data_IF_754846447669
#
_entry.id   IF_754846447669
#
_cell.length_a   1.000
_cell.length_b   1.000
_cell.length_c   1.000
_cell.angle_alpha   90.00
_cell.angle_beta   90.00
_cell.angle_gamma   90.00
#
_symmetry.space_group_name_H-M   'P 1'
#
loop_
_entity.id
_entity.type
_entity.pdbx_description
1 polymer ?
#
# COMPACT_ATOMS: atom_id res chain seq x y z
N UNK A 1 10.22 -9.87 14.20
CA UNK A 1 9.85 -9.29 14.87
C UNK A 1 8.87 -9.08 16.40
N UNK A 2 9.75 -10.49 16.82
CA UNK A 2 9.58 -10.82 18.53
C UNK A 2 9.43 -9.74 18.99
N UNK A 3 11.10 -9.03 19.32
CA UNK A 3 11.87 -8.38 20.12
C UNK A 3 11.07 -7.07 20.63
N UNK A 4 10.38 -6.53 19.57
CA UNK A 4 9.42 -5.37 19.71
C UNK A 4 7.77 -5.24 19.63
N UNK A 5 7.48 -6.44 19.83
CA UNK A 5 5.91 -6.50 19.76
C UNK A 5 5.22 -5.45 21.32
N UNK A 6 6.09 -5.67 22.20
CA UNK A 6 5.62 -5.07 23.51
C UNK A 6 5.57 -3.35 22.97
N UNK A 7 6.26 -3.06 22.70
CA UNK A 7 6.58 -1.33 22.05
C UNK A 7 5.51 -0.84 21.45
N UNK A 8 5.06 -1.99 20.25
CA UNK A 8 3.86 -1.83 19.20
C UNK A 8 2.79 -1.94 19.64
N UNK A 9 2.52 -2.49 20.61
CA UNK A 9 1.14 -2.90 21.46
C UNK A 9 0.98 -1.67 22.67
N UNK A 10 1.97 -1.34 22.74
CA UNK A 10 1.94 0.01 23.77
C UNK A 10 2.07 1.57 22.95
N UNK A 11 2.73 1.65 22.64
CA UNK A 11 2.55 2.24 21.04
C UNK A 11 1.20 2.88 21.03
N UNK A 12 0.62 2.06 20.06
CA UNK A 12 -0.88 1.88 19.80
C UNK A 12 -1.50 2.04 20.27
N UNK A 13 -2.17 1.54 21.51
CA UNK A 13 -2.87 1.77 22.59
C UNK A 13 -2.67 3.71 23.22
N UNK A 14 -1.19 3.64 23.14
CA UNK A 14 -1.15 5.16 23.29
C UNK A 14 -1.73 6.42 22.47
N UNK A 15 -1.76 5.89 21.18
CA UNK A 15 -1.96 6.34 20.37
C UNK A 15 -3.79 6.08 19.91
N UNK A 16 -4.35 5.14 19.90
CA UNK A 16 -5.77 5.08 20.04
C UNK A 16 -6.08 6.22 21.04
N UNK A 17 -5.79 5.89 22.42
CA UNK A 17 -6.18 6.83 23.28
C UNK A 17 -5.55 8.39 23.26
N UNK A 18 -4.97 8.54 22.84
CA UNK A 18 -4.70 9.99 21.87
C UNK A 18 -5.17 10.14 20.63
N UNK A 19 -6.56 10.09 20.41
CA UNK A 19 -7.26 10.24 19.41
C UNK A 19 -6.57 9.78 18.26
N UNK A 20 -6.47 8.53 18.18
CA UNK A 20 -5.36 7.74 17.28
C UNK A 20 -4.10 8.64 16.54
N UNK A 21 -3.92 9.75 17.17
CA UNK A 21 -2.51 10.30 16.41
C UNK A 21 -1.62 11.41 17.75
N UNK A 22 -0.21 11.17 17.37
CA UNK A 22 0.25 12.27 18.17
C UNK A 22 1.72 12.40 17.20
N UNK A 23 2.24 13.96 17.88
CA UNK A 23 3.69 13.92 17.02
C UNK A 23 4.65 12.72 17.51
N UNK A 24 5.65 12.22 17.15
CA UNK A 24 6.50 11.35 17.21
C UNK A 24 7.44 11.33 18.66
N UNK A 25 7.96 12.46 18.80
CA UNK A 25 8.33 12.76 20.28
C UNK A 25 7.24 12.79 21.35
N UNK A 26 5.96 13.31 21.21
CA UNK A 26 5.08 12.61 22.39
C UNK A 26 4.71 11.32 22.54
N UNK A 27 4.34 10.58 21.51
CA UNK A 27 4.94 9.32 21.62
C UNK A 27 5.58 8.71 21.96
N UNK A 28 7.24 8.80 21.45
CA UNK A 28 8.22 8.01 21.81
C UNK A 28 8.27 8.37 23.80
N UNK A 29 8.13 9.50 24.23
CA UNK A 29 7.86 10.02 25.84
C UNK A 29 7.33 9.10 26.16
N UNK A 30 5.89 8.97 25.83
CA UNK A 30 4.64 8.22 26.09
C UNK A 30 4.96 7.09 26.40
N UNK A 31 5.78 6.25 25.48
CA UNK A 31 5.79 4.95 25.26
C UNK A 31 7.64 4.16 26.37
N UNK A 32 8.79 5.37 26.37
CA UNK A 32 9.65 5.54 27.20
C UNK A 32 9.40 5.43 28.67
N UNK A 33 8.38 5.74 29.47
CA UNK A 33 7.82 6.03 30.46
C UNK A 33 7.43 4.04 30.95
N UNK A 34 7.43 3.61 29.93
CA UNK A 34 6.93 1.70 30.34
C UNK A 34 7.78 0.80 30.06
N UNK A 35 8.28 1.20 28.91
CA UNK A 35 9.16 0.37 27.52
C UNK A 35 10.70 1.30 27.29
N UNK A 36 11.78 1.04 27.92
CA UNK A 36 13.09 1.41 27.21
C UNK A 36 13.10 1.21 26.37
N UNK A 37 13.22 2.31 25.25
CA UNK A 37 13.72 2.44 24.00
C UNK A 37 14.36 3.51 23.14
N UNK A 38 15.76 3.55 22.31
CA UNK A 38 16.15 4.21 21.89
C UNK A 38 15.13 5.19 20.72
N UNK A 39 15.44 6.73 20.53
CA UNK A 39 15.07 7.09 19.07
C UNK A 39 14.85 6.47 18.22
N UNK A 40 15.73 5.89 17.97
CA UNK A 40 16.05 5.70 16.36
C UNK A 40 15.64 4.01 16.23
N UNK A 41 15.55 2.96 17.58
CA UNK A 41 15.00 1.71 17.52
C UNK A 41 13.04 1.84 17.08
N UNK A 42 12.76 3.48 18.13
CA UNK A 42 11.40 3.97 17.90
C UNK A 42 11.15 4.29 16.66
N UNK A 43 11.70 5.07 16.05
CA UNK A 43 11.79 5.35 14.18
C UNK A 43 12.17 4.63 13.37
N UNK A 44 12.40 2.74 13.53
CA UNK A 44 12.67 1.68 12.84
C UNK A 44 11.11 1.09 13.27
N UNK A 45 10.54 0.86 14.24
CA UNK A 45 9.26 0.82 14.61
C UNK A 45 8.35 1.33 13.87
N UNK A 46 8.41 2.64 13.90
CA UNK A 46 7.06 3.86 13.27
C UNK A 46 6.78 3.76 12.03
N UNK A 47 8.32 3.67 11.64
CA UNK A 47 8.39 3.06 10.15
C UNK A 47 8.17 2.16 9.37
N UNK A 48 8.33 0.83 9.60
CA UNK A 48 8.54 -0.59 9.14
C UNK A 48 6.79 -1.18 9.65
N UNK A 49 6.34 -0.70 11.13
CA UNK A 49 5.26 -1.20 11.59
C UNK A 49 3.98 -0.85 10.43
N UNK A 50 3.22 -1.22 10.10
CA UNK A 50 2.24 -1.03 8.87
C UNK A 50 0.82 -0.74 9.92
N UNK A 51 0.76 -0.58 11.45
CA UNK A 51 -0.27 -0.34 12.45
C UNK A 51 0.00 1.31 12.20
N UNK A 52 1.48 1.82 11.65
CA UNK A 52 1.71 3.37 11.99
C UNK A 52 2.00 4.04 10.64
N UNK A 53 1.32 5.39 10.39
CA UNK A 53 1.49 5.72 9.59
C UNK A 53 2.50 7.19 9.62
N UNK A 54 3.39 7.78 8.84
CA UNK A 54 4.39 8.78 9.48
C UNK A 54 3.72 9.87 8.45
N UNK A 55 3.15 10.69 8.93
CA UNK A 55 3.10 12.38 7.96
C UNK A 55 3.81 12.93 8.85
N UNK A 56 4.82 13.71 7.54
CA UNK A 56 5.16 15.21 7.79
C UNK A 56 4.72 16.36 7.48
N UNK A 57 4.94 17.43 8.35
CA UNK A 57 4.42 18.70 8.23
C UNK A 57 4.79 19.02 6.75
N UNK A 58 4.50 19.95 6.16
CA UNK A 58 4.87 20.35 4.81
C UNK A 58 5.55 21.72 4.45
N UNK A 59 5.57 22.56 6.25
CA UNK A 59 6.00 23.90 5.94
C UNK A 59 7.70 23.96 6.51
N UNK A 60 7.80 23.30 7.27
CA UNK A 60 9.43 23.38 7.86
C UNK A 60 10.35 22.88 7.37
N UNK A 61 11.05 23.72 7.14
CA UNK A 61 12.19 23.60 6.22
C UNK A 61 13.97 23.32 6.99
N UNK A 62 14.01 23.37 8.12
CA UNK A 62 14.64 23.49 9.11
C UNK A 62 14.90 21.64 9.45
N UNK A 63 16.39 21.85 9.76
CA UNK A 63 17.20 20.31 9.72
C UNK A 63 16.73 19.93 11.07
N UNK A 64 17.12 18.73 11.59
CA UNK A 64 16.02 17.95 12.35
C UNK A 64 14.35 17.58 12.09
N UNK A 65 14.45 16.16 11.52
CA UNK A 65 13.18 15.46 11.09
C UNK A 65 12.19 15.15 12.45
N UNK A 66 12.01 16.23 13.06
CA UNK A 66 11.04 15.99 14.54
C UNK A 66 9.76 16.60 14.25
N UNK A 67 9.25 17.30 13.87
CA UNK A 67 7.74 17.80 13.22
C UNK A 67 6.68 16.86 12.46
N UNK A 68 6.68 15.62 12.84
CA UNK A 68 5.76 13.99 12.60
C UNK A 68 5.11 13.98 13.31
N UNK A 69 3.71 13.70 12.22
CA UNK A 69 2.39 12.97 13.43
C UNK A 69 3.04 11.51 12.75
N UNK A 70 2.52 10.62 14.07
CA UNK A 70 2.43 9.48 13.86
C UNK A 70 0.76 8.95 13.82
N UNK A 71 0.43 8.37 12.91
CA UNK A 71 -0.82 8.02 12.90
C UNK A 71 -1.38 6.75 12.90
N UNK A 72 -2.27 5.95 14.07
CA UNK A 72 -2.07 4.35 13.73
C UNK A 72 -3.32 4.24 12.67
N UNK A 73 -3.34 2.79 12.35
CA UNK A 73 -3.56 2.06 11.32
C UNK A 73 -4.19 0.90 11.11
N UNK A 74 -5.28 0.67 10.96
CA UNK A 74 -5.42 -0.77 10.50
C UNK A 74 -6.02 -1.31 9.16
N UNK A 75 -5.88 -2.34 9.06
CA UNK A 75 -6.68 -3.12 7.79
C UNK A 75 -8.36 -3.42 7.92
N UNK A 76 -8.63 -3.53 9.36
CA UNK A 76 -9.50 -4.48 9.69
C UNK A 76 -10.92 -2.95 9.36
N UNK A 77 -11.78 -3.79 8.86
CA UNK A 77 -13.27 -3.13 8.42
C UNK A 77 -14.42 -3.83 8.70
N UNK A 78 -15.41 -3.02 9.10
CA UNK A 78 -16.89 -3.68 9.24
C UNK A 78 -18.00 -4.68 8.54
N UNK A 79 -17.82 -5.79 8.73
CA UNK A 79 -18.56 -6.36 7.51
C UNK A 79 -19.84 -6.28 6.99
N UNK A 80 -20.19 -6.03 6.15
CA UNK A 80 -21.52 -4.96 5.82
C UNK A 80 -22.53 -6.20 4.98
N UNK A 81 -22.13 -7.28 5.24
CA UNK A 81 -23.13 -8.38 4.61
C UNK A 81 -23.72 -9.74 5.49
N UNK A 82 -22.86 -9.48 7.26
CA UNK A 82 -22.39 -10.63 8.06
C UNK A 82 -23.80 -10.81 8.77
N UNK A 83 -25.24 -10.19 8.29
CA UNK A 83 -26.70 -11.01 8.46
C UNK A 83 -27.59 -10.94 7.34
N UNK A 84 -26.31 -11.19 5.89
CA UNK A 84 -27.54 -10.70 4.80
C UNK A 84 -26.83 -12.42 4.49
N UNK A 85 -25.60 -12.96 4.76
CA UNK A 85 -25.26 -13.85 3.82
C UNK A 85 -24.54 -14.95 4.42
N UNK A 86 -24.11 -16.24 4.32
CA UNK A 86 -23.03 -17.08 5.00
C UNK A 86 -21.95 -16.88 4.95
N UNK A 87 -21.35 -15.69 6.26
CA UNK A 87 -19.88 -15.31 5.42
C UNK A 87 -18.85 -15.99 6.17
N UNK A 88 -18.66 -17.30 6.04
CA UNK A 88 -17.46 -17.99 5.56
C UNK A 88 -16.49 -17.94 4.86
N UNK A 89 -14.97 -17.65 5.72
CA UNK A 89 -14.03 -16.98 5.81
C UNK A 89 -13.86 -15.79 4.88
N UNK A 90 -15.09 -15.41 6.30
CA UNK A 90 -15.02 -13.53 6.18
C UNK A 90 -13.83 -12.70 7.17
N UNK A 91 -13.05 -11.63 6.16
CA UNK A 91 -12.03 -11.20 6.50
C UNK A 91 -11.87 -10.04 7.32
N UNK A 92 -13.51 -9.26 7.24
CA UNK A 92 -14.30 -8.62 8.18
C UNK A 92 -14.80 -8.58 9.55
N UNK A 93 -14.79 -7.05 10.27
CA UNK A 93 -15.42 -7.63 11.34
C UNK A 93 -16.96 -7.65 11.13
N UNK A 94 -17.10 -8.82 12.51
CA UNK A 94 -18.94 -9.07 12.48
C UNK A 94 -19.39 -8.65 14.18
N UNK A 95 -19.38 -6.88 13.55
CA UNK A 95 -19.68 -6.31 15.17
C UNK A 95 -21.04 -5.42 14.30
N UNK A 96 -21.85 -5.11 15.39
CA UNK A 96 -23.15 -3.90 15.34
C UNK A 96 -22.65 -2.70 15.04
N UNK A 97 -22.57 -2.39 14.22
CA UNK A 97 -22.51 -0.75 13.80
C UNK A 97 -22.73 0.65 14.87
N UNK A 98 -23.60 0.16 15.08
CA UNK A 98 -24.63 1.45 16.32
C UNK A 98 -23.40 0.81 17.75
N UNK A 99 -22.64 -0.17 17.66
CA UNK A 99 -22.34 -0.58 19.09
C UNK A 99 -20.98 0.21 18.75
N UNK A 100 -20.33 0.05 17.60
CA UNK A 100 -18.94 0.44 17.58
C UNK A 100 -19.38 2.18 17.54
N UNK A 101 -20.43 2.56 17.41
CA UNK A 101 -20.63 4.26 17.53
C UNK A 101 -21.57 4.33 19.11
N UNK A 102 -21.00 3.37 20.54
CA UNK A 102 -21.56 3.35 21.32
C UNK A 102 -23.15 3.38 21.96
N UNK A 103 -24.35 3.70 20.86
CA UNK A 103 -25.21 4.04 21.20
C UNK A 103 -26.01 3.09 20.52
N UNK A 104 -26.10 1.90 20.47
CA UNK A 104 -26.73 0.31 19.96
C UNK A 104 -27.98 0.26 21.04
N UNK A 105 -29.57 0.73 20.42
CA UNK A 105 -30.53 0.28 21.56
C UNK A 105 -31.07 -0.81 22.10
N UNK A 106 -30.09 -2.18 21.32
CA UNK A 106 -30.31 -3.56 21.39
C UNK A 106 -29.58 -3.83 22.44
N UNK A 107 -27.94 -2.92 22.54
CA UNK A 107 -27.03 -3.85 23.44
C UNK A 107 -27.49 -3.83 24.92
N UNK A 108 -28.46 -2.87 25.50
CA UNK A 108 -28.84 -3.42 27.36
C UNK A 108 -30.55 -3.31 27.53
N UNK A 109 -30.90 -3.48 26.29
CA UNK A 109 -32.71 -4.24 25.91
C UNK A 109 -33.29 -4.97 26.46
N UNK A 110 -34.40 -4.83 26.25
CA UNK A 110 -35.45 -6.78 26.29
C UNK A 110 -34.84 -7.45 24.68
N UNK A 111 -34.42 -6.28 24.03
CA UNK A 111 -34.68 -6.95 22.90
C UNK A 111 -33.10 -7.37 22.25
N UNK A 112 -32.99 -8.50 21.73
CA UNK A 112 -31.74 -8.64 21.33
C UNK A 112 -30.85 -8.08 20.28
N UNK A 113 -29.64 -7.19 20.02
CA UNK A 113 -29.28 -6.91 18.62
C UNK A 113 -29.55 -8.34 17.61
N UNK A 114 -29.52 -8.05 16.48
CA UNK A 114 -29.15 -8.82 15.78
C UNK A 114 -27.34 -8.99 14.88
N UNK A 115 -26.80 -7.75 15.29
CA UNK A 115 -25.24 -7.83 14.68
C UNK A 115 -24.71 -7.96 16.12
N UNK A 116 -23.59 -9.03 16.39
CA UNK A 116 -23.08 -9.24 17.21
C UNK A 116 -22.14 -7.88 18.18
N UNK A 117 -22.20 -7.29 19.50
CA UNK A 117 -21.59 -6.48 20.12
C UNK A 117 -20.45 -7.47 21.28
N UNK A 118 -20.15 -9.04 20.76
CA UNK A 118 -19.16 -9.55 21.30
C UNK A 118 -17.67 -9.09 20.02
N UNK A 119 -16.79 -8.46 20.81
CA UNK A 119 -15.50 -7.77 20.03
C UNK A 119 -14.65 -9.33 19.56
N UNK A 120 -14.87 -9.96 20.85
CA UNK A 120 -14.02 -11.22 21.28
C UNK A 120 -14.25 -12.53 20.84
N UNK A 121 -15.47 -12.38 19.84
CA UNK A 121 -16.26 -13.77 19.14
C UNK A 121 -14.77 -14.14 18.46
N UNK A 122 -15.11 -15.57 18.52
CA UNK A 122 -14.18 -16.54 17.78
C UNK A 122 -13.38 -16.40 16.28
N UNK A 123 -14.89 -15.92 15.67
CA UNK A 123 -14.13 -14.86 14.40
C UNK A 123 -13.20 -13.47 14.50
N UNK A 124 -14.00 -12.82 15.57
CA UNK A 124 -13.32 -11.34 15.35
C UNK A 124 -11.74 -11.40 16.21
N UNK A 125 -11.40 -12.47 16.79
CA UNK A 125 -10.55 -12.94 17.90
C UNK A 125 -9.50 -12.75 17.29
N UNK A 126 -9.32 -13.91 16.06
CA UNK A 126 -8.69 -14.11 15.27
C UNK A 126 -8.54 -13.13 14.15
N UNK A 127 -9.38 -12.15 13.64
CA UNK A 127 -8.52 -11.07 12.86
C UNK A 127 -8.06 -10.14 13.83
N UNK A 128 -8.26 -9.97 15.02
CA UNK A 128 -7.83 -9.17 15.72
C UNK A 128 -6.18 -9.53 16.40
N UNK A 129 -6.24 -11.03 16.60
CA UNK A 129 -5.13 -11.34 16.28
C UNK A 129 -3.80 -11.56 15.02
N UNK A 130 -4.36 -11.58 14.29
CA UNK A 130 -3.61 -11.28 13.05
C UNK A 130 -2.90 -10.21 12.63
N UNK A 131 -3.93 -9.02 13.07
CA UNK A 131 -3.88 -7.38 13.51
C UNK A 131 -2.44 -7.18 14.49
N UNK A 132 -2.82 -8.23 15.66
CA UNK A 132 -1.84 -7.78 16.75
C UNK A 132 -2.94 -6.62 17.68
N UNK A 133 -3.90 -6.79 17.33
CA UNK A 133 -4.88 -5.67 18.28
C UNK A 133 -6.11 -6.08 19.13
N UNK A 134 -5.58 -7.37 19.28
CA UNK A 134 -6.68 -8.25 20.48
C UNK A 134 -6.67 -7.34 22.26
N UNK A 135 -5.46 -7.33 21.98
CA UNK A 135 -5.26 -6.26 23.70
C UNK A 135 -5.61 -5.20 23.68
N UNK A 136 -6.31 -4.28 22.95
CA UNK A 136 -6.52 -3.06 22.71
C UNK A 136 -8.17 -2.86 23.41
N UNK A 137 -8.05 -1.92 24.31
CA UNK A 137 -9.52 -1.70 24.44
C UNK A 137 -10.95 -1.31 23.64
N UNK A 138 -12.31 -1.49 23.92
CA UNK A 138 -13.02 -1.77 23.06
C UNK A 138 -13.60 -0.29 22.22
N UNK A 139 -13.07 0.85 23.33
CA UNK A 139 -13.20 2.52 22.70
C UNK A 139 -11.94 2.93 22.07
N UNK A 140 -11.06 2.44 22.26
CA UNK A 140 -9.97 2.66 20.94
C UNK A 140 -9.71 1.88 20.42
N UNK A 141 -10.55 1.04 20.19
CA UNK A 141 -10.83 -0.24 18.53
C UNK A 141 -11.77 0.83 17.66
N UNK A 142 -12.71 1.35 18.78
CA UNK A 142 -13.68 1.77 17.79
C UNK A 142 -13.51 2.94 17.29
N UNK A 143 -12.40 3.61 18.06
CA UNK A 143 -11.97 4.72 17.16
C UNK A 143 -11.11 4.97 16.11
N UNK A 144 -10.25 3.44 16.57
CA UNK A 144 -9.28 3.25 15.53
C UNK A 144 -10.14 2.82 14.30
N UNK A 145 -11.54 2.20 14.11
CA UNK A 145 -12.16 1.77 13.11
C UNK A 145 -12.68 2.73 12.84
N UNK A 146 -13.17 4.00 13.36
CA UNK A 146 -13.62 5.00 12.76
C UNK A 146 -13.29 5.81 11.83
N UNK A 147 -11.67 6.23 11.80
CA UNK A 147 -10.36 6.80 11.48
C UNK A 147 -10.23 5.65 10.21
N UNK A 148 -10.21 4.46 10.12
CA UNK A 148 -9.88 3.67 9.28
C UNK A 148 -10.79 3.07 8.17
N UNK A 149 -11.86 3.23 8.73
CA UNK A 149 -13.32 2.61 7.78
C UNK A 149 -13.82 3.73 7.00
N UNK A 150 -13.65 3.95 6.28
CA UNK A 150 -14.38 5.48 5.39
C UNK A 150 -16.32 4.73 5.06
N UNK A 151 -16.56 3.58 5.37
CA UNK A 151 -18.18 3.81 5.85
C UNK A 151 -18.66 4.04 6.86
N UNK A 152 -18.02 4.52 7.74
CA UNK A 152 -18.38 4.69 9.29
C UNK A 152 -18.62 6.13 8.93
N UNK A 153 -18.14 6.87 8.74
CA UNK A 153 -18.22 8.66 8.98
C UNK A 153 -18.76 9.53 7.48
N UNK A 154 -19.68 10.43 7.76
CA UNK A 154 -19.82 11.11 6.76
C UNK A 154 -18.49 11.97 5.69
N UNK A 155 -18.65 11.69 4.33
CA UNK A 155 -17.84 12.78 3.97
C UNK A 155 -18.43 13.96 4.45
N UNK A 156 -16.82 14.92 4.02
CA UNK A 156 -16.90 15.98 4.07
C UNK A 156 -17.65 17.03 3.08
N UNK A 157 -18.22 18.14 3.20
CA UNK A 157 -19.41 18.52 2.28
C UNK A 157 -17.94 19.72 1.28
N UNK A 158 -17.60 18.99 0.16
CA UNK A 158 -16.89 19.92 -0.74
C UNK A 158 -17.82 21.29 -1.06
N UNK A 159 -18.65 21.27 -1.24
CA UNK A 159 -19.49 23.07 -1.14
C UNK A 159 -19.59 23.47 -0.30
N UNK A 160 -19.53 23.04 0.81
CA UNK A 160 -19.63 23.87 1.81
C UNK A 160 -18.23 24.90 2.15
N UNK A 161 -17.21 24.00 1.69
CA UNK A 161 -15.85 24.86 1.33
C UNK A 161 -15.56 26.13 0.56
N UNK A 162 -16.80 25.93 -0.06
CA UNK A 162 -16.93 27.44 -1.36
C UNK A 162 -17.69 28.56 -1.10
N UNK A 163 -17.46 29.68 -1.71
CA UNK A 163 -18.37 30.51 -1.37
C UNK A 163 -18.08 31.45 -0.37
N UNK A 164 -18.71 32.46 0.03
CA UNK A 164 -18.84 33.15 1.37
C UNK A 164 -19.21 33.45 2.40
N UNK A 165 -21.05 32.47 2.02
CA UNK A 165 -21.61 32.61 3.09
C UNK A 165 -21.62 31.27 4.30
N UNK A 166 -22.48 31.61 5.28
CA UNK A 166 -21.94 30.27 6.56
C UNK A 166 -21.81 28.73 6.19
N UNK A 167 -23.13 28.72 5.34
CA UNK A 167 -23.27 27.33 4.29
C UNK A 167 -21.80 27.06 3.13
N UNK A 168 -21.41 28.44 2.87
CA UNK A 168 -20.65 28.25 1.44
C UNK A 168 -21.78 28.23 0.39
N UNK A 169 -21.00 27.06 -0.62
CA UNK A 169 -22.13 26.96 -1.84
C UNK A 169 -22.97 25.48 -1.67
N UNK A 170 -22.65 25.24 -0.58
CA UNK A 170 -24.03 24.75 0.19
C UNK A 170 -25.25 24.50 0.03
N UNK A 171 -26.21 23.60 -1.30
CA UNK A 171 -27.67 24.31 -0.93
C UNK A 171 -28.37 23.68 -0.29
N UNK A 172 -27.75 22.77 0.33
CA UNK A 172 -28.79 21.54 1.35
C UNK A 172 -28.82 22.46 2.62
N UNK A 173 -27.83 23.31 3.57
CA UNK A 173 -27.80 24.17 4.92
C UNK A 173 -28.00 23.25 5.70
N UNK A 174 -28.63 23.35 6.83
CA UNK A 174 -29.20 22.26 8.08
C UNK A 174 -30.03 20.83 7.10
N UNK A 175 -29.95 20.84 6.26
CA UNK A 175 -30.28 19.55 5.61
C UNK A 175 -28.80 18.72 5.16
N UNK A 176 -27.77 18.98 5.15
CA UNK A 176 -27.07 18.42 4.53
C UNK A 176 -26.19 16.92 4.99
N UNK A 177 -26.48 16.31 4.54
CA UNK A 177 -25.81 14.61 4.71
C UNK A 177 -24.03 14.74 4.97
N UNK A 178 -23.80 16.32 4.70
CA UNK A 178 -22.11 15.68 4.68
C UNK A 178 -21.85 16.14 6.05
N UNK A 179 -20.40 16.03 6.09
CA UNK A 179 -19.80 17.24 7.05
C UNK A 179 -19.69 18.35 6.71
N UNK A 180 -19.89 19.72 7.50
CA UNK A 180 -19.80 20.90 7.18
C UNK A 180 -18.51 21.21 8.37
N UNK A 181 -17.52 21.10 7.45
CA UNK A 181 -16.06 21.11 8.09
C UNK A 181 -15.21 21.52 7.24
N UNK A 182 -13.96 22.85 7.82
CA UNK A 182 -13.20 22.84 7.02
C UNK A 182 -12.34 22.29 6.29
N UNK A 183 -12.53 21.90 5.14
CA UNK A 183 -11.31 21.00 4.33
C UNK A 183 -9.74 21.45 4.95
N UNK A 184 -9.53 22.81 4.85
CA UNK A 184 -7.83 22.94 5.38
C UNK A 184 -7.74 22.92 6.64
N UNK A 185 -8.56 22.84 7.53
CA UNK A 185 -8.13 22.16 9.24
C UNK A 185 -8.38 20.82 8.83
N UNK A 186 -8.90 20.05 8.16
CA UNK A 186 -8.54 18.24 7.90
C UNK A 186 -7.53 18.36 7.18
N UNK A 187 -6.89 19.31 6.33
CA UNK A 187 -5.68 18.62 5.70
C UNK A 187 -4.49 19.60 6.55
N UNK A 188 -4.47 20.04 7.84
CA UNK A 188 -4.01 20.47 8.54
C UNK A 188 -3.23 21.75 8.00
N UNK A 189 -3.79 22.32 7.28
CA UNK A 189 -2.79 23.60 6.51
C UNK A 189 -4.04 25.05 6.19
N UNK A 190 -5.27 25.11 7.55
CA UNK A 190 -5.81 26.09 7.80
C UNK A 190 -5.07 27.26 8.47
N UNK A 191 -4.54 27.93 7.48
CA UNK A 191 -3.57 29.78 7.64
C UNK A 191 -4.61 30.23 8.79
N UNK A 192 -6.05 30.19 8.99
CA UNK A 192 -6.92 30.93 9.73
C UNK A 192 -6.81 30.32 11.53
N UNK A 193 -6.94 29.17 11.32
CA UNK A 193 -7.31 28.95 13.08
C UNK A 193 -8.47 29.21 13.55
N UNK A 194 -8.57 29.79 14.51
CA UNK A 194 -9.68 29.99 15.19
C UNK A 194 -9.95 31.23 14.81
N UNK A 195 -9.75 31.77 13.64
CA UNK A 195 -10.98 33.04 12.61
C UNK A 195 -11.18 32.54 11.72
N UNK A 196 -11.04 31.32 11.25
CA UNK A 196 -11.71 30.23 9.90
C UNK A 196 -13.10 31.06 10.13
N UNK A 197 -13.26 31.13 8.84
CA UNK A 197 -14.53 31.42 8.36
C UNK A 197 -15.85 29.75 7.98
N UNK A 198 -14.88 28.84 8.32
CA UNK A 198 -15.10 27.41 8.02
C UNK A 198 -15.39 26.76 9.37
N UNK A 199 -15.88 25.69 10.00
CA UNK A 199 -16.12 25.19 10.88
C UNK A 199 -15.01 24.38 11.70
N UNK A 200 -13.98 24.33 12.44
CA UNK A 200 -12.84 23.30 12.95
C UNK A 200 -13.98 22.10 14.44
N UNK A 201 -14.81 22.53 14.83
CA UNK A 201 -15.14 21.85 15.64
C UNK A 201 -16.53 21.59 15.15
N UNK A 202 -17.38 20.19 15.55
CA UNK A 202 -18.62 20.23 15.36
C UNK A 202 -19.94 20.98 15.80
N UNK A 203 -20.34 22.03 15.19
CA UNK A 203 -21.63 22.29 15.53
C UNK A 203 -22.68 21.66 16.04
N UNK A 204 -23.65 22.48 16.29
CA UNK A 204 -25.24 21.79 17.18
C UNK A 204 -25.58 21.00 16.09
N UNK A 205 -26.02 21.34 14.60
CA UNK A 205 -26.16 20.67 13.51
C UNK A 205 -25.59 19.66 13.33
N UNK A 206 -24.79 19.65 12.93
CA UNK A 206 -23.34 18.19 12.74
C UNK A 206 -23.87 17.37 13.98
N UNK A 207 -23.70 18.23 15.56
CA UNK A 207 -23.80 17.01 16.55
C UNK A 207 -25.34 16.73 16.02
N UNK A 208 -26.61 16.43 16.32
CA UNK A 208 -27.58 16.33 15.70
C UNK A 208 -27.88 15.59 14.58
N UNK A 209 -26.94 15.87 13.45
CA UNK A 209 -27.18 15.03 12.43
C UNK A 209 -26.25 13.47 12.60
N UNK A 210 -24.97 13.85 13.28
CA UNK A 210 -24.10 12.40 13.78
C UNK A 210 -25.44 11.45 14.98
N UNK A 211 -25.93 12.05 16.07
CA UNK A 211 -26.21 11.61 16.43
C UNK A 211 -27.64 10.62 16.12
N UNK A 212 -28.46 11.45 15.35
CA UNK A 212 -29.50 10.98 14.46
C UNK A 212 -28.86 9.85 13.54
N UNK A 213 -27.54 9.62 13.21
CA UNK A 213 -26.76 8.40 12.81
C UNK A 213 -26.61 7.21 13.46
N UNK A 214 -27.01 7.68 14.99
CA UNK A 214 -26.62 7.00 15.82
C UNK A 214 -25.06 6.65 16.70
N UNK A 215 -24.34 8.02 16.19
CA UNK A 215 -22.91 8.27 16.98
C UNK A 215 -23.46 8.38 18.52
N UNK A 216 -22.33 8.16 19.40
CA UNK A 216 -22.18 8.79 20.99
C UNK A 216 -21.37 10.16 21.38
N UNK A 217 -22.60 10.81 21.74
CA UNK A 217 -21.77 12.48 21.99
C UNK A 217 -20.26 12.56 22.42
N UNK A 218 -19.86 11.29 23.33
CA UNK A 218 -18.80 11.45 23.12
C UNK A 218 -17.38 11.31 22.13
N UNK A 219 -18.06 10.00 21.46
CA UNK A 219 -17.14 9.78 20.17
C UNK A 219 -17.01 11.08 19.58
N UNK A 220 -18.29 12.12 19.34
CA UNK A 220 -18.67 13.00 18.41
C UNK A 220 -17.01 13.65 18.69
N UNK A 221 -17.02 14.53 19.86
CA UNK A 221 -16.37 15.67 20.61
C UNK A 221 -14.95 15.18 19.99
N UNK A 222 -13.98 13.97 19.32
CA UNK A 222 -13.17 13.62 19.01
C UNK A 222 -13.17 13.65 17.78
N UNK A 223 -14.40 13.70 16.64
CA UNK A 223 -14.33 13.44 15.46
C UNK A 223 -13.73 14.42 14.47
N UNK A 224 -13.50 15.88 14.83
CA UNK A 224 -12.54 16.85 13.98
C UNK A 224 -10.88 16.05 14.11
N UNK A 225 -10.17 15.41 15.16
CA UNK A 225 -9.41 14.45 14.66
C UNK A 225 -9.02 13.35 13.91
N UNK A 226 -10.26 13.08 14.35
CA UNK A 226 -10.80 11.51 13.60
C UNK A 226 -10.33 11.86 12.19
N UNK A 227 -10.84 13.17 11.55
CA UNK A 227 -11.29 13.56 10.22
C UNK A 227 -9.85 13.32 9.57
N UNK A 228 -8.91 14.20 10.13
CA UNK A 228 -7.87 15.03 10.60
C UNK A 228 -6.85 13.47 10.22
N UNK A 229 -7.07 12.33 10.51
CA UNK A 229 -6.57 11.46 10.91
C UNK A 229 -6.97 10.67 9.41
N UNK A 230 -7.98 10.42 9.22
CA UNK A 230 -8.47 10.08 7.90
C UNK A 230 -8.25 10.20 6.42
N UNK A 231 -7.81 12.04 6.30
CA UNK A 231 -7.54 12.48 5.34
C UNK A 231 -5.32 12.01 5.32
N UNK A 232 -5.00 12.10 6.78
CA UNK A 232 -3.82 11.78 6.78
C UNK A 232 -3.36 9.99 6.11
N UNK A 233 -4.34 9.47 6.42
CA UNK A 233 -4.11 8.13 5.87
C UNK A 233 -4.74 7.74 4.86
N UNK A 234 -5.57 8.49 4.19
CA UNK A 234 -5.96 8.66 2.28
C UNK A 234 -4.82 9.66 1.46
N UNK A 235 -4.01 10.35 2.21
CA UNK A 235 -3.08 11.26 1.34
C UNK A 235 -1.74 10.11 1.11
N UNK A 236 -1.08 10.61 -0.49
CA UNK A 236 0.27 9.64 -0.30
C UNK A 236 1.22 10.24 0.17
N UNK A 237 1.82 9.99 1.39
CA UNK A 237 3.19 10.38 1.85
C UNK A 237 4.46 10.48 0.80
N UNK A 238 4.87 11.73 0.35
CA UNK A 238 5.90 12.19 -0.95
C UNK A 238 7.22 10.91 -0.03
N UNK A 239 7.72 10.35 -0.72
CA UNK A 239 8.70 9.56 -0.30
C UNK A 239 10.12 10.74 -0.35
N UNK A 240 10.85 10.82 1.10
CA UNK A 240 11.96 11.60 1.07
C UNK A 240 13.48 11.02 0.46
N UNK A 241 13.64 11.33 -0.39
CA UNK A 241 14.67 11.90 -1.12
C UNK A 241 16.15 12.72 0.18
N UNK A 242 16.70 11.95 0.45
CA UNK A 242 17.82 12.12 1.39
C UNK A 242 18.59 12.78 -0.16
N UNK A 243 18.68 13.73 -0.24
CA UNK A 243 20.00 14.71 -0.78
C UNK A 243 20.72 14.49 -0.18
N UNK A 244 22.11 14.03 -0.27
CA UNK A 244 23.38 14.16 -0.06
C UNK A 244 23.80 14.82 -1.16
N UNK A 245 24.85 16.32 -0.58
CA UNK A 245 25.00 17.26 -1.54
C UNK A 245 26.23 17.10 -2.07
N UNK A 246 25.99 16.68 -3.42
CA UNK A 246 27.52 17.32 -3.83
C UNK A 246 26.92 18.21 -5.51
N UNK A 247 27.57 19.54 -6.24
CA UNK A 247 27.49 20.65 -6.47
C UNK A 247 26.49 20.22 -7.86
N UNK A 248 25.56 21.57 -8.25
CA UNK A 248 25.87 21.91 -9.76
C UNK A 248 25.10 21.54 -10.89
N UNK A 249 24.17 22.48 -11.52
CA UNK A 249 24.17 22.78 -12.91
C UNK A 249 22.54 22.08 -13.36
N UNK A 250 21.54 22.89 -13.26
CA UNK A 250 20.27 23.30 -14.17
C UNK A 250 20.18 22.37 -15.44
N UNK A 251 19.07 22.15 -15.63
CA UNK A 251 18.02 21.61 -16.47
C UNK A 251 16.81 21.05 -16.16
N UNK A 252 15.95 21.73 -16.29
CA UNK A 252 14.02 21.30 -16.50
C UNK A 252 14.58 20.56 -17.49
N UNK A 253 13.26 19.59 -17.08
CA UNK A 253 12.64 19.13 -18.14
C UNK A 253 11.14 19.04 -18.00
N UNK A 254 10.13 19.43 -18.77
CA UNK A 254 8.91 19.13 -18.75
C UNK A 254 8.28 17.69 -18.70
N UNK A 255 7.29 17.16 -17.83
CA UNK A 255 5.94 16.40 -17.64
C UNK A 255 5.96 15.52 -18.92
N UNK A 256 6.42 14.32 -19.07
CA UNK A 256 5.93 13.43 -19.84
C UNK A 256 5.41 12.19 -19.22
N UNK A 257 3.49 12.27 -19.22
CA UNK A 257 2.82 11.00 -18.83
C UNK A 257 3.51 9.45 -19.51
N UNK A 258 4.36 9.16 -18.28
CA UNK A 258 4.77 7.74 -19.14
C UNK A 258 3.75 6.63 -18.57
N UNK A 259 3.96 5.65 -19.29
CA UNK A 259 2.39 4.71 -18.83
C UNK A 259 3.51 3.87 -17.94
N UNK A 260 2.01 3.11 -16.87
CA UNK A 260 2.32 2.51 -15.80
C UNK A 260 2.44 1.49 -16.29
N UNK A 261 3.47 0.62 -16.85
CA UNK A 261 3.61 -0.84 -16.94
C UNK A 261 3.87 -1.11 -15.54
N UNK A 262 2.95 -1.82 -15.19
CA UNK A 262 2.57 -2.74 -14.03
C UNK A 262 2.06 -3.65 -14.36
N UNK A 263 2.42 -5.32 -14.19
CA UNK A 263 2.03 -6.24 -14.37
C UNK A 263 1.70 -7.23 -13.05
N UNK A 264 0.84 -6.62 -11.79
CA UNK A 264 0.42 -7.21 -10.74
C UNK A 264 -0.87 -8.33 -11.00
N UNK A 265 -0.71 -9.27 -11.28
CA UNK A 265 -2.09 -10.25 -11.57
C UNK A 265 -3.05 -9.83 -10.90
N UNK A 266 -3.23 -9.78 -9.41
CA UNK A 266 -3.69 -9.22 -8.40
C UNK A 266 -4.65 -7.98 -8.48
N UNK A 267 -3.58 -7.41 -8.86
CA UNK A 267 -4.09 -5.35 -9.61
C UNK A 267 -5.03 -5.93 -11.01
N UNK A 268 -4.83 -6.60 -11.77
CA UNK A 268 -5.80 -6.72 -12.72
C UNK A 268 -7.00 -7.64 -12.36
N UNK A 269 -7.00 -8.27 -11.03
CA UNK A 269 -7.97 -9.44 -10.51
C UNK A 269 -8.70 -8.29 -9.91
N UNK A 270 -8.63 -6.98 -9.15
CA UNK A 270 -8.85 -6.44 -8.01
C UNK A 270 -8.72 -7.01 -6.86
N UNK A 271 -7.68 -7.84 -6.79
CA UNK A 271 -7.67 -8.74 -5.51
C UNK A 271 -6.31 -8.28 -4.68
N UNK A 272 -5.96 -7.32 -5.58
CA UNK A 272 -3.87 -6.53 -5.30
C UNK A 272 -4.23 -5.88 -3.73
N UNK A 273 -4.01 -6.51 -2.37
CA UNK A 273 -3.63 -5.82 -1.05
C UNK A 273 -2.78 -4.74 -1.30
N UNK A 274 -1.94 -4.72 -1.93
CA UNK A 274 -0.87 -3.52 -2.35
C UNK A 274 -2.03 -2.58 -3.57
N UNK A 275 -2.01 -1.57 -2.57
CA UNK A 275 -2.68 0.04 -4.12
C UNK A 275 -1.78 0.75 -2.82
N UNK A 276 -0.92 1.62 -4.13
CA UNK A 276 0.17 2.53 -3.98
C UNK A 276 1.77 1.91 -3.69
N UNK A 277 1.47 1.05 -4.41
CA UNK A 277 3.60 0.62 -4.30
C UNK A 277 4.28 1.48 -5.12
N UNK A 278 5.35 1.78 -3.98
CA UNK A 278 6.75 2.96 -4.76
C UNK A 278 7.33 1.51 -5.80
N UNK A 279 7.69 2.37 -6.63
CA UNK A 279 7.84 1.70 -7.69
C UNK A 279 9.85 0.60 -7.73
N UNK A 280 9.53 -0.83 -7.77
CA UNK A 280 10.43 -1.15 -7.86
C UNK A 280 11.53 -1.07 -8.71
N UNK A 281 12.48 -0.74 -7.84
CA UNK A 281 13.59 -0.68 -9.01
C UNK A 281 14.42 -2.43 -9.40
N UNK A 282 14.55 -2.33 -10.72
CA UNK A 282 13.92 -3.49 -11.38
C UNK A 282 15.61 -3.42 -11.53
N UNK A 283 17.08 -3.12 -11.71
CA UNK A 283 18.32 -2.93 -11.56
C UNK A 283 18.64 -3.57 -10.26
N UNK A 284 18.32 -2.94 -9.17
CA UNK A 284 18.97 -3.60 -7.69
C UNK A 284 17.73 -4.50 -7.56
N UNK A 285 16.56 -5.04 -7.69
CA UNK A 285 15.88 -5.57 -7.78
C UNK A 285 15.30 -5.45 -6.02
N UNK A 286 15.25 -3.83 -5.93
CA UNK A 286 14.64 -3.91 -4.68
C UNK A 286 13.86 -3.18 -4.55
N UNK A 287 12.69 -2.58 -3.68
CA UNK A 287 11.60 -2.27 -3.61
C UNK A 287 12.58 -1.37 -2.15
N UNK A 288 12.91 -0.15 -1.95
CA UNK A 288 14.08 0.21 -1.55
C UNK A 288 15.19 -0.46 -1.24
N UNK A 289 15.11 -0.97 0.09
CA UNK A 289 16.74 -1.51 0.53
C UNK A 289 15.99 -3.33 0.54
N UNK A 290 14.46 -3.46 0.57
CA UNK A 290 14.30 -4.68 0.22
C UNK A 290 14.75 -5.71 -0.61
N UNK A 291 15.13 -6.44 -1.04
CA UNK A 291 14.79 -7.24 -1.76
C UNK A 291 13.67 -8.16 -2.28
N UNK A 292 13.31 -7.87 -3.97
CA UNK A 292 12.04 -8.19 -4.01
C UNK A 292 12.60 -9.14 -5.33
N UNK A 293 12.03 -10.17 -5.80
CA UNK A 293 11.92 -11.45 -6.75
C UNK A 293 10.66 -10.86 -7.66
N UNK A 294 10.94 -11.40 -8.60
CA UNK A 294 10.08 -11.77 -9.55
C UNK A 294 9.95 -13.02 -9.30
N UNK A 295 8.37 -13.32 -8.99
CA UNK A 295 7.50 -14.65 -9.09
C UNK A 295 7.73 -14.67 -10.77
N UNK A 296 7.47 -15.81 -11.19
CA UNK A 296 7.04 -16.67 -12.42
C UNK A 296 5.96 -17.84 -12.51
N UNK A 297 5.66 -17.48 -13.35
CA UNK A 297 4.48 -18.49 -13.55
C UNK A 297 5.00 -19.56 -14.86
N UNK A 298 4.53 -20.90 -14.53
CA UNK A 298 5.01 -22.14 -15.03
C UNK A 298 5.02 -21.81 -16.68
N UNK A 299 6.33 -22.09 -16.82
CA UNK A 299 7.29 -21.95 -18.32
C UNK A 299 6.30 -22.32 -19.86
N UNK A 300 6.34 -21.39 -20.35
CA UNK A 300 5.08 -21.15 -21.48
C UNK A 300 5.56 -22.74 -21.91
N UNK A 301 6.56 -23.25 -22.47
CA UNK A 301 7.09 -24.34 -23.25
C UNK A 301 6.68 -25.87 -22.70
N UNK A 302 5.88 -25.84 -21.10
CA UNK A 302 5.90 -26.85 -20.47
C UNK A 302 4.30 -27.01 -20.68
N UNK A 303 2.89 -25.85 -21.35
CA UNK A 303 2.16 -26.22 -20.65
C UNK A 303 1.62 -25.73 -22.39
N UNK A 304 0.05 -26.60 -22.54
CA UNK A 304 -0.41 -25.99 -24.02
C UNK A 304 -0.56 -24.39 -24.11
N UNK A 305 -1.18 -24.45 -25.24
CA UNK A 305 -1.44 -22.86 -25.67
C UNK A 305 -2.30 -22.12 -25.02
N UNK A 306 -3.08 -22.90 -24.13
CA UNK A 306 -5.01 -22.87 -23.50
C UNK A 306 -4.54 -22.46 -22.73
N UNK A 307 -2.68 -22.39 -21.80
CA UNK A 307 -2.74 -21.95 -20.78
C UNK A 307 -2.27 -20.37 -20.70
N UNK A 308 -3.33 -19.44 -20.54
CA UNK A 308 -3.04 -18.25 -21.06
C UNK A 308 -2.09 -16.98 -19.67
N UNK A 309 -1.80 -17.88 -18.71
CA UNK A 309 -0.97 -17.09 -18.06
C UNK A 309 0.42 -17.42 -17.36
N UNK A 310 0.93 -18.25 -18.92
CA UNK A 310 2.16 -19.44 -18.30
C UNK A 310 3.40 -17.96 -18.87
N UNK A 311 4.55 -18.22 -18.18
CA UNK A 311 5.60 -17.20 -18.69
C UNK A 311 6.13 -17.81 -19.76
N UNK A 312 6.48 -16.63 -21.08
CA UNK A 312 7.31 -16.96 -21.84
C UNK A 312 8.44 -16.31 -21.63
N UNK A 313 9.90 -17.31 -21.91
CA UNK A 313 11.40 -17.18 -21.45
C UNK A 313 12.50 -16.76 -22.71
N UNK A 314 12.47 -15.42 -22.77
CA UNK A 314 13.65 -15.35 -23.72
C UNK A 314 14.92 -14.75 -23.39
N UNK A 315 15.94 -15.81 -24.10
CA UNK A 315 17.02 -15.68 -24.04
C UNK A 315 18.23 -14.56 -25.09
N UNK A 316 19.07 -14.25 -24.01
CA UNK A 316 19.96 -13.09 -24.85
C UNK A 316 21.37 -13.30 -24.74
N UNK A 317 22.46 -13.13 -25.55
CA UNK A 317 24.19 -13.20 -25.03
C UNK A 317 23.74 -11.27 -25.36
N UNK A 318 25.02 -11.11 -24.51
CA UNK A 318 25.66 -9.75 -25.06
C UNK A 318 26.67 -10.06 -26.22
N UNK A 319 26.11 -8.96 -27.55
CA UNK A 319 27.02 -8.61 -28.20
C UNK A 319 28.24 -7.45 -28.24
N UNK A 320 28.61 -7.35 -29.28
CA UNK A 320 30.04 -6.66 -29.59
C UNK A 320 29.69 -5.36 -28.55
N UNK A 321 28.72 -4.43 -29.47
CA UNK A 321 27.78 -3.08 -28.93
C UNK A 321 27.47 -2.70 -27.52
N UNK A 322 27.81 -4.02 -26.69
CA UNK A 322 26.90 -3.75 -25.60
C UNK A 322 25.41 -3.90 -25.63
N UNK A 323 25.32 -4.57 -26.83
CA UNK A 323 23.29 -4.41 -26.67
C UNK A 323 23.01 -6.16 -26.84
N UNK A 324 22.32 -6.35 -26.05
CA UNK A 324 21.84 -7.83 -25.95
C UNK A 324 20.94 -8.46 -27.06
N UNK A 325 21.35 -9.30 -27.59
CA UNK A 325 20.49 -9.47 -28.90
C UNK A 325 20.17 -11.41 -28.66
N UNK A 326 18.66 -11.49 -29.02
CA UNK A 326 18.22 -12.96 -28.57
C UNK A 326 18.36 -13.72 -29.16
N UNK A 327 18.55 -14.72 -29.36
CA UNK A 327 18.68 -16.30 -29.35
C UNK A 327 17.52 -16.72 -30.77
N UNK A 328 17.74 -16.98 -31.60
CA UNK A 328 16.88 -17.24 -32.98
C UNK A 328 16.62 -16.13 -33.74
N UNK A 329 16.73 -14.65 -33.39
CA UNK A 329 16.66 -13.42 -33.63
C UNK A 329 17.84 -13.02 -34.60
N UNK A 330 17.41 -12.75 -35.81
CA UNK A 330 18.73 -11.87 -36.61
C UNK A 330 19.63 -10.67 -35.87
N UNK A 331 20.80 -11.09 -35.89
CA UNK A 331 21.92 -9.52 -35.37
C UNK A 331 21.80 -8.15 -36.30
N UNK A 332 22.56 -7.26 -35.74
CA UNK A 332 22.77 -6.70 -36.90
C UNK A 332 23.54 -6.89 -38.05
N UNK A 333 23.96 -7.96 -38.35
CA UNK A 333 25.01 -8.17 -39.72
C UNK A 333 23.72 -9.41 -40.08
N UNK A 334 22.34 -9.57 -39.76
CA UNK A 334 20.98 -10.33 -40.56
C UNK A 334 21.93 -12.06 -39.83
N UNK A 335 22.54 -12.31 -39.03
CA UNK A 335 23.06 -13.60 -38.54
C UNK A 335 22.59 -14.19 -37.31
N UNK A 336 21.47 -15.33 -37.66
CA UNK A 336 21.08 -16.04 -36.43
C UNK A 336 21.90 -17.09 -35.70
N UNK A 337 21.22 -17.44 -34.54
CA UNK A 337 21.61 -18.68 -34.08
C UNK A 337 20.82 -19.99 -34.32
N UNK A 338 21.22 -21.20 -34.05
CA UNK A 338 21.32 -21.66 -34.83
C UNK A 338 19.88 -22.28 -33.70
N UNK A 339 19.94 -22.35 -32.55
CA UNK A 339 18.98 -22.51 -31.31
C UNK A 339 18.43 -21.00 -30.77
N UNK A 340 16.76 -21.05 -31.31
CA UNK A 340 16.07 -20.10 -30.52
C UNK A 340 16.09 -20.45 -28.65
N UNK A 341 15.37 -19.04 -28.57
CA UNK A 341 14.75 -18.82 -26.90
C UNK A 341 14.14 -20.45 -26.54
N UNK A 342 12.97 -20.60 -27.47
CA UNK A 342 11.90 -21.65 -27.26
C UNK A 342 13.35 -22.69 -27.17
N UNK A 343 13.88 -23.37 -27.41
CA UNK A 343 14.64 -24.47 -27.47
C UNK A 343 15.74 -24.10 -26.31
N UNK A 344 16.18 -23.42 -26.22
CA UNK A 344 16.93 -23.11 -25.05
C UNK A 344 16.07 -23.02 -23.40
N UNK A 345 15.04 -22.77 -23.40
CA UNK A 345 14.20 -23.07 -22.76
C UNK A 345 13.76 -24.06 -22.41
N UNK A 346 13.44 -25.31 -23.36
CA UNK A 346 13.60 -26.63 -23.30
C UNK A 346 14.01 -27.40 -22.81
N UNK A 347 16.10 -27.22 -23.42
CA UNK A 347 16.72 -27.76 -22.72
C UNK A 347 17.41 -27.32 -21.74
N UNK A 348 17.14 -26.23 -20.78
CA UNK A 348 17.27 -25.65 -19.51
C UNK A 348 16.60 -26.03 -18.12
N UNK A 349 15.37 -26.52 -18.99
CA UNK A 349 14.10 -27.24 -18.15
C UNK A 349 14.40 -28.58 -18.19
N UNK A 350 15.33 -29.05 -19.23
CA UNK A 350 15.12 -30.74 -19.09
C UNK A 350 16.59 -30.58 -18.10
N UNK A 351 17.74 -29.95 -18.42
CA UNK A 351 18.66 -30.15 -17.71
C UNK A 351 19.54 -28.39 -17.04
N UNK A 352 19.12 -28.02 -15.69
CA UNK A 352 19.74 -26.50 -15.89
C UNK A 352 21.46 -26.59 -15.68
N UNK A 353 21.71 -27.73 -16.08
CA UNK A 353 23.24 -27.23 -15.77
C UNK A 353 24.39 -27.99 -17.35
N UNK A 354 23.61 -28.13 -17.95
CA UNK A 354 23.65 -28.54 -19.24
C UNK A 354 24.57 -27.56 -19.90
N UNK A 355 25.68 -27.98 -21.05
CA UNK A 355 26.49 -27.22 -21.89
C UNK A 355 25.84 -27.76 -23.42
N UNK A 356 24.93 -26.68 -23.94
CA UNK A 356 24.65 -26.71 -25.41
C UNK A 356 25.72 -25.66 -26.52
N UNK A 357 25.65 -26.81 -27.29
CA UNK A 357 26.31 -26.00 -28.72
C UNK A 357 25.22 -25.35 -29.51
N UNK A 358 25.62 -23.91 -30.00
CA UNK A 358 25.08 -22.87 -30.70
C UNK A 358 25.74 -22.35 -31.79
N UNK A 359 25.35 -22.52 -32.88
CA UNK A 359 25.97 -22.18 -34.29
C UNK A 359 25.44 -20.80 -34.63
N UNK A 360 26.28 -19.83 -34.72
CA UNK A 360 26.42 -18.70 -35.50
C UNK A 360 27.18 -18.34 -36.69
N UNK A 361 26.41 -18.31 -37.71
CA UNK A 361 27.03 -17.98 -38.87
C UNK A 361 28.03 -19.70 -39.35
N UNK A 362 29.52 -19.44 -39.21
CA UNK A 362 30.31 -20.14 -39.38
C UNK A 362 31.15 -20.90 -37.92
N UNK A 363 30.60 -20.03 -36.98
CA UNK A 363 31.01 -20.08 -35.64
C UNK A 363 30.50 -21.05 -34.73
N UNK A 364 31.26 -21.77 -34.12
CA UNK A 364 30.48 -22.96 -32.95
C UNK A 364 30.58 -21.82 -31.50
N UNK A 365 29.80 -22.13 -30.41
CA UNK A 365 29.96 -21.52 -29.16
C UNK A 365 29.13 -22.89 -28.27
N UNK A 366 29.74 -22.71 -27.14
CA UNK A 366 29.29 -23.36 -25.90
C UNK A 366 28.60 -22.00 -24.87
N UNK A 367 27.25 -22.70 -24.87
CA UNK A 367 26.50 -22.37 -24.01
C UNK A 367 26.75 -22.95 -22.67
N UNK A 368 26.65 -22.61 -21.26
CA UNK A 368 26.78 -23.30 -19.95
C UNK A 368 25.66 -23.05 -19.54
N UNK A 369 24.63 -23.38 -19.26
CA UNK A 369 23.12 -22.79 -18.14
C UNK A 369 23.62 -21.80 -16.87
N UNK A 370 24.51 -23.04 -16.01
CA UNK A 370 25.16 -22.77 -15.04
C UNK A 370 25.52 -21.27 -14.78
N UNK A 371 26.41 -21.33 -15.69
CA UNK A 371 27.51 -20.07 -15.73
C UNK A 371 26.72 -18.42 -16.02
N UNK A 372 26.09 -18.85 -16.64
CA UNK A 372 25.56 -18.04 -17.53
C UNK A 372 26.18 -17.37 -18.56
N UNK A 373 26.92 -17.56 -19.23
CA UNK A 373 28.09 -17.55 -20.55
C UNK A 373 27.76 -18.49 -21.39
N UNK A 374 28.27 -17.48 -22.43
CA UNK A 374 28.33 -18.48 -24.20
C UNK A 374 30.27 -18.00 -24.51
N UNK A 375 30.72 -19.29 -24.55
CA UNK A 375 32.03 -19.32 -24.67
C UNK A 375 32.65 -19.72 -26.34
N UNK A 376 33.28 -19.01 -26.84
CA UNK A 376 34.00 -19.67 -27.97
C UNK A 376 35.40 -19.77 -27.90
N UNK A 377 36.04 -21.28 -27.66
CA UNK A 377 36.96 -22.02 -27.20
C UNK A 377 38.34 -20.98 -28.66
N UNK A 378 37.69 -21.60 -29.86
CA UNK A 378 38.94 -20.98 -31.04
C UNK A 378 39.36 -19.59 -30.87
N UNK A 379 38.47 -18.71 -30.31
CA UNK A 379 38.61 -17.30 -29.97
C UNK A 379 38.92 -16.47 -28.59
N UNK A 380 38.71 -17.33 -28.21
CA UNK A 380 39.13 -17.52 -26.30
C UNK A 380 37.85 -15.84 -25.93
N UNK A 381 36.72 -15.89 -26.51
CA UNK A 381 35.22 -15.15 -26.30
C UNK A 381 34.71 -15.41 -25.65
N UNK A 382 34.45 -14.80 -24.41
CA UNK A 382 32.66 -15.22 -23.78
C UNK A 382 32.63 -13.97 -23.08
N UNK A 383 31.22 -14.06 -23.32
CA UNK A 383 30.24 -13.18 -24.07
C UNK A 383 29.13 -13.92 -22.50
N UNK A 384 28.78 -12.66 -21.41
CA UNK A 384 27.14 -12.85 -20.71
C UNK A 384 26.09 -13.57 -21.24
N UNK A 385 25.35 -14.19 -20.53
CA UNK A 385 24.18 -14.77 -20.95
C UNK A 385 23.09 -14.22 -20.08
N UNK A 386 21.40 -13.62 -20.42
CA UNK A 386 20.91 -13.69 -19.34
C UNK A 386 19.37 -14.19 -20.16
N UNK A 387 18.71 -14.41 -18.95
CA UNK A 387 17.50 -15.05 -19.67
C UNK A 387 16.37 -14.83 -18.78
N UNK A 388 15.24 -14.15 -19.39
CA UNK A 388 14.29 -12.87 -19.04
C UNK A 388 13.05 -12.87 -19.67
N UNK A 389 11.68 -12.93 -18.68
CA UNK A 389 10.45 -13.28 -19.34
C UNK A 389 10.26 -12.10 -20.16
N UNK A 390 9.26 -12.74 -21.18
CA UNK A 390 8.71 -11.43 -22.40
C UNK A 390 8.34 -10.38 -21.16
N UNK A 391 8.10 -9.19 -21.76
CA UNK A 391 6.98 -8.38 -21.45
C UNK A 391 5.84 -8.15 -21.68
N UNK A 392 4.51 -8.13 -21.04
CA UNK A 392 3.49 -8.33 -21.75
C UNK A 392 2.30 -7.18 -20.87
N UNK A 393 2.17 -6.37 -21.74
CA UNK A 393 1.60 -5.21 -21.14
C UNK A 393 -0.23 -5.83 -20.69
N UNK A 394 -0.53 -4.88 -20.08
CA UNK A 394 -2.07 -4.88 -18.97
C UNK A 394 -3.15 -5.18 -20.51
N UNK A 395 -3.09 -4.34 -21.33
CA UNK A 395 -3.77 -4.29 -22.38
C UNK A 395 -3.71 -6.28 -23.00
N UNK A 396 -2.46 -6.69 -23.06
CA UNK A 396 -2.24 -7.88 -23.85
C UNK A 396 -2.82 -9.15 -22.83
N UNK A 397 -2.68 -8.95 -21.65
CA UNK A 397 -2.89 -9.70 -20.50
C UNK A 397 -4.43 -9.50 -20.97
N UNK A 398 -5.27 -8.24 -20.45
CA UNK A 398 -6.90 -8.18 -20.87
C UNK A 398 -7.12 -8.85 -22.31
N UNK A 399 -6.89 -8.54 -23.19
CA UNK A 399 -6.91 -9.15 -24.53
C UNK A 399 -7.03 -10.95 -24.47
N UNK A 400 -5.77 -11.45 -23.65
CA UNK A 400 -5.75 -12.99 -23.63
C UNK A 400 -7.00 -13.71 -22.12
N UNK A 401 -7.35 -12.36 -21.74
CA UNK A 401 -8.35 -13.35 -21.02
C UNK A 401 -9.80 -12.78 -21.53
N UNK A 402 -9.84 -12.15 -22.76
CA UNK A 402 -11.39 -11.36 -23.02
C UNK A 402 -12.07 -13.30 -23.86
N UNK A 403 -13.34 -13.69 -23.66
CA UNK A 403 -13.83 -14.65 -23.69
C UNK A 403 -13.62 -14.83 -25.34
#
# INVERSE_FOLDING_TARGET
MSSYSRVINHATSILCSNKGSLSFQQLHRKVFQRVEITEDDFWYIVKKCSRFVVVRNRERTDEWGTDCVIVAKTSLRLCKNYTKQDCRDCQELHLCKYFVYGNCRFGKGRKQCKFSHDVRSEHNYTLLRECTLHELHEDDLFLLLLQNDPTLLPEVCSHYNKGSGPHGACTFRDGCTKMHMCMHFVQDDCMFGSKCKRQHVIDQHGLRMLEERGLSGDIIKDLPFVYQNLHRLNTPTTPYNAKEHVGELVSRPVIKKEDRKEICLHFIRRNCRFQGSRPVDFLTMTQESDPVRRLSTVSSVTKPAHYILTTEWLWYYKGDHENWIEFGRPDDKQRMTSLSSRELEEAYLADGSAEVTIMKGHRNYYLRFQDMYQRNPKHNTKRRVRRRPRFISIMEVENKTAP
#
